data_IF_457461671166
#
_entry.id   IF_457461671166
#
_cell.length_a   1.000
_cell.length_b   1.000
_cell.length_c   1.000
_cell.angle_alpha   90.00
_cell.angle_beta   90.00
_cell.angle_gamma   90.00
#
_symmetry.space_group_name_H-M   'P 1'
#
loop_
_entity.id
_entity.type
_entity.pdbx_description
1 polymer ?
#
# COMPACT_ATOMS: atom_id res chain seq x y z
N UNK A 1 5.29 -10.43 -9.99
CA UNK A 1 4.69 -10.14 -8.88
C UNK A 1 5.30 -10.60 -7.89
N UNK A 2 5.50 -9.35 -6.81
CA UNK A 2 6.68 -9.08 -5.70
C UNK A 2 6.48 -10.63 -4.65
N UNK A 3 7.32 -11.20 -4.58
CA UNK A 3 7.35 -12.27 -3.07
C UNK A 3 7.21 -10.74 -1.82
N UNK A 4 6.14 -10.83 -0.98
CA UNK A 4 6.09 -10.19 0.19
C UNK A 4 6.49 -10.57 1.06
N UNK A 5 6.97 -11.65 1.55
CA UNK A 5 7.53 -12.33 2.57
C UNK A 5 8.82 -11.91 2.70
N UNK A 6 9.00 -10.95 4.57
CA UNK A 6 9.98 -10.77 4.49
C UNK A 6 10.17 -10.53 6.44
N UNK A 7 10.63 -12.05 6.62
CA UNK A 7 10.79 -12.67 8.00
C UNK A 7 11.04 -11.60 8.90
N UNK A 8 12.28 -10.70 8.74
CA UNK A 8 12.85 -9.77 9.85
C UNK A 8 11.75 -8.87 10.04
N UNK A 9 11.27 -8.03 8.81
CA UNK A 9 10.09 -7.14 9.18
C UNK A 9 8.59 -7.38 9.92
N UNK A 10 8.37 -8.55 9.32
CA UNK A 10 7.32 -9.20 9.20
C UNK A 10 6.79 -9.68 11.24
N UNK A 11 8.12 -9.82 11.41
CA UNK A 11 8.07 -10.25 13.39
C UNK A 11 8.23 -8.89 14.05
N UNK A 12 9.12 -7.80 13.48
CA UNK A 12 9.10 -6.54 13.82
C UNK A 12 7.64 -6.05 13.78
N UNK A 13 7.06 -6.11 13.47
CA UNK A 13 5.57 -5.43 12.53
C UNK A 13 4.59 -6.05 13.53
N UNK A 14 4.47 -7.65 13.47
CA UNK A 14 3.48 -8.70 14.31
C UNK A 14 3.89 -8.54 15.88
N UNK A 15 4.99 -7.69 16.39
CA UNK A 15 5.20 -7.72 17.61
C UNK A 15 4.78 -5.90 18.07
N UNK A 16 4.53 -5.32 17.07
CA UNK A 16 4.27 -3.82 17.25
C UNK A 16 5.26 -3.27 17.65
N UNK A 17 6.35 -3.53 17.37
CA UNK A 17 8.13 -2.89 17.51
C UNK A 17 8.27 -1.84 16.54
N UNK A 18 7.45 -0.91 16.02
CA UNK A 18 7.23 0.34 15.28
C UNK A 18 8.02 0.99 14.53
N UNK A 19 9.56 1.52 16.14
CA UNK A 19 10.14 2.22 15.97
C UNK A 19 11.41 1.34 15.19
N UNK A 20 11.44 -0.12 15.55
CA UNK A 20 12.23 -0.73 15.02
C UNK A 20 12.03 -1.50 13.69
N UNK A 21 10.97 -1.84 13.63
CA UNK A 21 10.30 -1.45 11.85
C UNK A 21 10.76 -0.74 11.08
N UNK A 22 10.68 0.49 11.59
CA UNK A 22 10.70 2.06 10.51
C UNK A 22 12.51 2.21 10.39
N UNK A 23 13.07 1.97 11.84
CA UNK A 23 14.39 2.20 11.45
C UNK A 23 14.94 0.82 10.74
N UNK A 24 14.52 -0.44 10.72
CA UNK A 24 14.74 -1.40 9.45
C UNK A 24 14.83 -1.09 8.56
N UNK A 25 13.51 -0.55 8.15
CA UNK A 25 12.84 -0.15 6.95
C UNK A 25 13.98 0.83 5.90
N UNK A 26 14.66 1.85 7.07
CA UNK A 26 14.55 3.37 6.29
C UNK A 26 16.23 2.60 5.97
N UNK A 27 16.88 1.91 6.59
CA UNK A 27 18.11 1.57 6.56
C UNK A 27 18.48 0.46 5.45
N UNK A 28 17.43 -0.50 4.90
CA UNK A 28 17.41 -0.87 4.30
C UNK A 28 16.93 -0.21 2.69
N UNK A 29 16.48 0.78 2.77
CA UNK A 29 15.77 1.84 1.84
C UNK A 29 17.25 2.42 1.48
N UNK A 30 18.13 3.12 2.24
CA UNK A 30 19.34 3.89 2.03
C UNK A 30 20.38 2.82 1.46
N UNK A 31 20.21 1.65 2.03
CA UNK A 31 21.33 0.40 1.15
C UNK A 31 20.86 -0.14 -0.22
N UNK A 32 19.65 -0.12 -0.57
CA UNK A 32 18.86 -0.66 -1.64
C UNK A 32 17.97 0.19 -2.33
N UNK A 33 18.43 1.12 -2.70
CA UNK A 33 17.27 2.52 -2.95
C UNK A 33 15.91 2.21 -4.43
N UNK A 34 16.99 1.61 -5.09
CA UNK A 34 15.80 1.14 -6.16
C UNK A 34 15.38 -0.25 -5.96
N UNK A 35 15.31 -1.08 -4.74
CA UNK A 35 14.62 -1.89 -4.44
C UNK A 35 13.00 -1.98 -4.74
N UNK A 36 12.82 -2.14 -5.35
CA UNK A 36 10.77 -1.66 -5.59
C UNK A 36 10.26 -2.37 -4.06
N UNK A 37 10.60 -3.62 -3.99
CA UNK A 37 9.48 -4.07 -2.69
C UNK A 37 10.01 -3.36 -1.37
N UNK A 38 11.41 -2.77 -0.94
CA UNK A 38 11.67 -2.17 -0.16
C UNK A 38 11.05 -0.27 0.01
N UNK A 39 10.71 0.07 -1.13
CA UNK A 39 10.54 1.20 -1.16
C UNK A 39 8.82 1.13 -1.02
N UNK A 40 8.27 0.27 -1.73
CA UNK A 40 7.03 -0.39 -1.59
C UNK A 40 5.80 -0.36 0.14
N UNK A 41 7.15 -1.33 0.77
CA UNK A 41 7.13 -1.65 1.97
C UNK A 41 7.05 -0.30 3.11
N UNK A 42 7.98 0.44 3.24
CA UNK A 42 8.41 1.54 3.17
C UNK A 42 7.52 2.51 3.54
N UNK A 43 6.86 3.13 2.01
CA UNK A 43 5.85 3.75 2.14
C UNK A 43 4.68 3.61 2.21
N UNK A 44 4.15 2.02 2.48
CA UNK A 44 3.32 1.00 3.07
C UNK A 44 2.83 0.91 4.33
N UNK A 45 4.19 0.83 5.10
CA UNK A 45 4.50 1.01 6.54
C UNK A 45 4.29 2.63 7.31
N UNK A 46 4.82 3.52 6.48
CA UNK A 46 4.66 5.14 6.87
C UNK A 46 3.14 5.05 6.89
N UNK A 47 2.62 5.29 5.84
CA UNK A 47 0.60 5.35 5.35
C UNK A 47 0.22 4.81 6.57
N UNK A 48 0.58 3.43 6.41
CA UNK A 48 -0.38 2.75 7.71
C UNK A 48 -0.10 3.16 9.13
N UNK A 49 1.18 3.39 9.50
CA UNK A 49 1.42 3.60 11.14
C UNK A 49 0.51 5.16 10.81
N UNK A 50 0.35 6.22 10.30
CA UNK A 50 -0.01 7.52 10.06
C UNK A 50 -1.65 7.13 10.79
N UNK A 51 -2.39 6.68 9.49
CA UNK A 51 -3.51 6.54 9.43
C UNK A 51 -4.10 5.55 10.27
N UNK A 52 -3.46 4.61 11.00
CA UNK A 52 -3.96 3.83 12.12
C UNK A 52 -3.57 3.97 13.13
N UNK A 53 -2.93 5.54 13.83
CA UNK A 53 -2.00 5.90 15.36
C UNK A 53 -3.34 5.67 16.09
N UNK A 54 -4.26 6.63 15.76
CA UNK A 54 -5.78 6.83 16.94
C UNK A 54 -5.78 5.05 17.65
N UNK A 55 -5.91 4.14 16.69
CA UNK A 55 -6.33 2.38 16.87
C UNK A 55 -5.02 1.81 17.77
N UNK A 56 -3.56 2.21 17.23
CA UNK A 56 -2.45 1.46 17.44
C UNK A 56 -2.22 1.90 18.56
N UNK A 57 -2.35 2.83 19.17
CA UNK A 57 -1.91 3.66 20.59
C UNK A 57 -0.71 3.62 20.72
N UNK A 58 0.26 4.09 19.48
CA UNK A 58 1.72 4.16 19.07
C UNK A 58 2.02 5.34 20.87
N UNK A 59 3.37 5.06 21.23
CA UNK A 59 3.86 6.25 21.77
C UNK A 59 5.45 6.57 21.77
N UNK A 60 6.17 5.06 20.97
CA UNK A 60 7.00 5.52 21.16
C UNK A 60 7.72 6.11 19.72
N UNK A 61 7.26 6.20 18.29
CA UNK A 61 7.15 6.75 17.12
C UNK A 61 6.99 8.19 16.91
N UNK A 62 8.03 8.66 16.31
CA UNK A 62 8.01 9.71 16.14
C UNK A 62 7.29 10.33 14.05
N UNK A 63 5.96 10.57 14.49
CA UNK A 63 4.93 10.50 13.39
C UNK A 63 5.73 12.23 12.23
N UNK A 64 6.21 13.13 12.90
CA UNK A 64 6.77 14.02 12.28
C UNK A 64 7.89 13.13 10.69
N UNK A 65 8.72 12.82 11.39
CA UNK A 65 9.78 11.83 11.23
C UNK A 65 9.09 10.94 10.10
N UNK A 66 8.04 10.21 10.21
CA UNK A 66 7.07 9.23 9.21
C UNK A 66 6.78 9.97 8.01
N UNK A 67 5.87 11.34 8.20
CA UNK A 67 4.93 12.02 7.52
C UNK A 67 6.68 12.57 6.38
N UNK A 68 8.04 13.15 7.02
CA UNK A 68 8.76 13.29 6.02
C UNK A 68 9.76 12.03 5.56
N UNK A 69 9.43 10.85 6.07
CA UNK A 69 10.01 9.98 5.33
C UNK A 69 8.70 9.24 4.33
N UNK A 70 7.77 9.37 4.26
CA UNK A 70 6.62 8.80 3.69
C UNK A 70 6.65 10.00 2.41
N UNK A 71 6.74 11.27 2.20
CA UNK A 71 6.97 12.17 1.26
C UNK A 71 7.99 11.83 0.50
N UNK A 72 9.37 11.73 0.95
CA UNK A 72 10.79 11.60 0.76
C UNK A 72 10.43 9.91 -0.29
N UNK A 73 10.06 9.38 -0.03
CA UNK A 73 9.79 7.26 -0.67
C UNK A 73 8.47 7.69 -1.63
N UNK A 74 7.58 8.46 -1.33
CA UNK A 74 6.83 8.70 -2.37
C UNK A 74 7.28 10.11 -3.69
N UNK A 75 7.97 11.00 -3.64
CA UNK A 75 8.78 11.32 -4.08
C UNK A 75 9.81 10.61 -5.21
N UNK A 76 10.63 10.08 -4.12
CA UNK A 76 12.01 9.03 -5.10
C UNK A 76 10.85 8.02 -5.87
N UNK A 77 9.94 7.24 -5.33
CA UNK A 77 9.22 6.25 -6.48
C UNK A 77 8.96 7.01 -7.43
N UNK A 78 8.02 8.07 -7.09
CA UNK A 78 7.20 8.58 -8.48
C UNK A 78 8.07 9.07 -9.97
N UNK A 79 9.33 9.55 -8.77
CA UNK A 79 10.93 9.92 -10.53
C UNK A 79 11.42 8.46 -10.76
N UNK A 80 10.79 7.34 -10.28
CA UNK A 80 11.84 5.88 -10.84
C UNK A 80 10.93 4.64 -11.04
N UNK A 81 9.28 4.74 -10.68
CA UNK A 81 8.97 3.72 -10.91
C UNK A 81 7.43 3.64 -11.41
N UNK A 82 7.25 4.92 -12.14
CA UNK A 82 6.13 5.29 -12.76
C UNK A 82 5.66 4.33 -13.69
N UNK A 83 6.06 3.35 -14.35
CA UNK A 83 6.40 2.52 -15.33
C UNK A 83 6.11 0.89 -14.92
N UNK A 84 6.20 1.16 -13.33
CA UNK A 84 5.95 -0.68 -12.86
C UNK A 84 4.42 -0.33 -12.15
N UNK A 85 4.07 -1.44 -12.27
CA UNK A 85 2.35 -1.83 -11.97
C UNK A 85 2.66 -1.96 -10.84
N UNK A 86 3.02 -2.19 -9.49
CA UNK A 86 3.50 -2.97 -8.65
C UNK A 86 2.98 -1.55 -7.75
N UNK A 87 4.33 -0.89 -8.19
CA UNK A 87 4.35 0.76 -7.36
C UNK A 87 3.06 1.67 -7.82
N UNK A 88 3.13 1.87 -9.17
CA UNK A 88 1.53 2.47 -9.52
C UNK A 88 -0.04 1.73 -8.64
N UNK A 89 0.11 1.25 -8.43
CA UNK A 89 -0.83 -0.21 -7.41
C UNK A 89 -0.36 0.49 -6.02
N UNK A 90 0.13 0.06 -5.76
CA UNK A 90 0.32 0.19 -4.04
C UNK A 90 -0.17 1.65 -4.21
N UNK A 91 0.96 2.60 -4.47
CA UNK A 91 0.67 4.31 -4.13
C UNK A 91 -0.86 4.76 -4.83
N UNK A 92 -0.62 4.26 -5.72
CA UNK A 92 -2.23 5.50 -6.06
C UNK A 92 -3.26 4.35 -5.14
N UNK A 93 -3.40 3.21 -4.82
CA UNK A 93 -4.15 2.60 -3.33
C UNK A 93 -4.10 3.71 -2.16
N UNK A 94 -3.22 4.20 -1.41
CA UNK A 94 -2.49 4.44 -0.29
C UNK A 94 -3.08 6.48 -0.88
N UNK A 95 -3.04 6.92 -1.49
CA UNK A 95 -3.09 8.26 -2.26
C UNK A 95 -4.51 8.62 -2.40
N UNK A 96 -5.13 7.75 -3.37
CA UNK A 96 -6.52 7.79 -3.48
C UNK A 96 -7.40 7.95 -1.98
N UNK A 97 -7.24 7.07 -1.12
CA UNK A 97 -7.97 6.70 0.13
C UNK A 97 -7.45 7.91 1.31
N UNK A 98 -6.05 8.66 1.27
CA UNK A 98 -5.73 9.62 2.12
C UNK A 98 -4.96 10.30 1.90
N UNK A 99 -5.69 11.10 0.72
CA UNK A 99 -4.55 11.92 -0.01
C UNK A 99 -3.87 13.03 0.87
N UNK A 100 -4.13 13.74 1.86
CA UNK A 100 -4.04 14.82 2.83
C UNK A 100 -2.49 14.36 3.30
N UNK A 101 -1.94 13.09 3.29
CA UNK A 101 -0.80 12.86 3.57
C UNK A 101 0.17 13.19 2.75
N UNK A 102 0.16 13.24 1.91
CA UNK A 102 0.71 13.30 0.44
C UNK A 102 0.80 14.83 -0.36
N UNK A 103 -0.07 15.25 -0.08
CA UNK A 103 -0.28 17.16 -0.35
C UNK A 103 -1.99 17.68 -0.32
N UNK A 104 -1.74 18.51 -1.13
CA UNK A 104 -3.22 18.98 -2.11
C UNK A 104 -4.26 17.60 -2.03
N UNK A 105 -5.09 17.76 -1.61
CA UNK A 105 -6.39 16.72 -1.56
C UNK A 105 -6.55 16.33 -2.85
N UNK A 106 -7.60 17.55 -3.93
CA UNK A 106 -8.39 17.18 -4.64
C UNK A 106 -6.88 16.84 -5.58
N UNK A 107 -5.65 17.45 -6.06
CA UNK A 107 -4.69 16.96 -6.97
C UNK A 107 -4.04 15.40 -6.82
N UNK A 108 -4.19 15.01 -5.43
CA UNK A 108 -3.59 13.96 -5.11
C UNK A 108 -4.32 12.88 -5.12
N UNK A 109 -5.60 12.97 -4.90
CA UNK A 109 -6.49 11.62 -4.88
C UNK A 109 -6.97 11.41 -6.32
N UNK A 110 -6.95 12.61 -7.57
CA UNK A 110 -6.87 12.48 -8.82
C UNK A 110 -5.71 11.57 -9.22
N UNK A 111 -4.69 11.74 -8.69
CA UNK A 111 -3.19 11.41 -9.13
C UNK A 111 -3.17 9.70 -8.80
N UNK A 112 -3.76 9.87 -7.53
CA UNK A 112 -3.98 8.39 -7.04
C UNK A 112 -4.64 7.36 -7.97
N UNK A 113 -5.88 7.86 -8.31
CA UNK A 113 -6.94 7.42 -9.12
C UNK A 113 -6.35 7.07 -10.79
N UNK A 114 -5.49 7.82 -11.15
CA UNK A 114 -4.82 7.60 -12.38
C UNK A 114 -3.68 6.91 -12.06
N UNK A 115 -2.90 6.34 -11.42
CA UNK A 115 -1.79 5.25 -10.82
C UNK A 115 -2.60 4.30 -10.60
N UNK A 116 -3.74 4.11 -10.19
CA UNK A 116 -4.21 2.56 -10.21
C UNK A 116 -5.04 2.11 -11.73
N UNK A 117 -5.75 3.85 -12.50
CA UNK A 117 -5.86 3.13 -13.34
C UNK A 117 -4.61 3.02 -14.61
N UNK A 118 -3.37 3.34 -14.31
CA UNK A 118 -2.19 2.47 -15.34
C UNK A 118 -2.10 1.78 -14.93
N UNK A 119 -2.03 1.13 -13.68
CA UNK A 119 -2.10 -0.03 -13.24
C UNK A 119 -2.54 -1.65 -13.77
N UNK A 120 -3.66 -0.65 -13.77
CA UNK A 120 -4.65 -1.79 -14.49
C UNK A 120 -4.87 -1.78 -16.23
N UNK A 121 -4.22 -0.87 -16.52
CA UNK A 121 -4.17 -0.50 -18.21
C UNK A 121 -2.65 -1.68 -18.75
N UNK A 122 -1.80 -1.66 -18.08
CA UNK A 122 -0.30 -2.24 -17.84
C UNK A 122 -0.67 -3.61 -17.15
N UNK A 123 -1.86 -4.33 -16.41
CA UNK A 123 -1.82 -5.39 -16.64
C UNK A 123 -3.57 -5.66 -16.06
N UNK A 124 -4.04 -5.48 -17.39
CA UNK A 124 -5.61 -5.64 -17.18
C UNK A 124 -6.56 -7.20 -16.64
N UNK A 125 -5.48 -8.05 -16.82
CA UNK A 125 -6.10 -9.33 -16.40
C UNK A 125 -5.19 -9.62 -14.55
N UNK A 126 -5.07 -8.98 -14.15
CA UNK A 126 -4.82 -8.84 -12.31
C UNK A 126 -5.66 -8.47 -11.66
N UNK A 127 -6.30 -9.39 -10.33
CA UNK A 127 -7.62 -8.98 -10.03
C UNK A 127 -7.69 -7.53 -9.28
N UNK A 128 -6.63 -7.63 -8.25
CA UNK A 128 -6.48 -6.63 -7.44
C UNK A 128 -6.28 -5.80 -8.16
N UNK A 129 -5.04 -5.12 -9.00
CA UNK A 129 -5.31 -4.12 -9.54
C UNK A 129 -6.77 -3.46 -10.47
N UNK A 130 -7.19 -4.27 -11.09
CA UNK A 130 -8.71 -3.93 -11.88
C UNK A 130 -9.72 -3.82 -10.94
N UNK A 131 -9.79 -4.54 -9.61
CA UNK A 131 -10.39 -4.12 -8.47
C UNK A 131 -10.13 -2.73 -8.12
N UNK A 132 -8.95 -2.52 -7.57
CA UNK A 132 -8.52 -1.45 -7.10
C UNK A 132 -9.21 0.08 -8.01
N UNK A 133 -8.68 -0.27 -9.23
CA UNK A 133 -9.45 1.02 -10.29
C UNK A 133 -11.13 0.87 -10.38
N UNK A 134 -11.52 -0.47 -10.20
CA UNK A 134 -12.85 -0.19 -10.36
C UNK A 134 -13.43 -0.05 -9.37
N UNK A 135 -12.66 0.14 -8.13
CA UNK A 135 -13.60 0.82 -6.87
C UNK A 135 -13.59 2.09 -6.66
N UNK A 136 -13.13 3.04 -7.30
CA UNK A 136 -12.95 4.19 -7.66
C UNK A 136 -13.98 4.97 -8.49
N UNK A 137 -15.06 3.96 -9.61
CA UNK A 137 -16.32 4.55 -10.05
C UNK A 137 -17.37 4.00 -9.60
N UNK A 138 -18.23 5.07 -10.26
CA UNK A 138 -19.40 5.38 -9.02
C UNK A 138 -20.75 4.75 -9.69
N UNK A 139 -20.42 3.51 -10.99
CA UNK A 139 -21.55 3.05 -11.66
C UNK A 139 -21.17 1.68 -11.76
N UNK A 140 -20.36 1.19 -10.88
CA UNK A 140 -20.25 -0.25 -11.19
C UNK A 140 -20.58 -1.60 -9.69
N UNK A 141 -21.38 -1.44 -9.38
CA UNK A 141 -21.53 -1.71 -7.67
C UNK A 141 -21.69 -3.54 -8.24
N UNK A 142 -22.76 -4.04 -9.40
CA UNK A 142 -22.77 -5.37 -9.19
C UNK A 142 -21.67 -6.21 -10.05
N UNK A 143 -20.77 -5.43 -10.70
CA UNK A 143 -19.50 -5.89 -11.87
C UNK A 143 -18.70 -5.68 -10.42
N UNK A 144 -18.63 -4.86 -9.49
CA UNK A 144 -17.63 -4.71 -8.22
C UNK A 144 -17.43 -6.15 -7.83
N UNK A 145 -18.49 -6.64 -7.52
CA UNK A 145 -18.97 -8.00 -6.85
C UNK A 145 -18.54 -9.08 -7.62
N UNK A 146 -17.99 -9.46 -8.49
CA UNK A 146 -18.04 -10.03 -9.49
C UNK A 146 -16.30 -10.03 -9.42
N UNK A 147 -15.93 -8.90 -9.57
CA UNK A 147 -14.18 -8.45 -9.36
C UNK A 147 -13.89 -9.00 -7.71
N UNK A 148 -14.44 -9.12 -7.13
CA UNK A 148 -14.25 -8.90 -5.85
C UNK A 148 -13.79 -10.47 -5.87
N UNK A 149 -14.75 -11.50 -6.09
CA UNK A 149 -14.25 -12.79 -6.32
C UNK A 149 -12.78 -13.14 -7.17
N UNK A 150 -12.50 -12.04 -7.74
CA UNK A 150 -11.97 -12.58 -8.90
C UNK A 150 -10.56 -12.28 -7.47
N UNK A 151 -10.44 -11.21 -6.72
CA UNK A 151 -9.69 -10.98 -5.41
C UNK A 151 -9.38 -11.70 -4.85
N UNK A 152 -10.67 -12.43 -3.94
CA UNK A 152 -10.40 -13.53 -3.62
C UNK A 152 -10.03 -14.48 -3.60
N UNK A 153 -10.01 -14.89 -5.15
CA UNK A 153 -9.61 -16.45 -5.50
C UNK A 153 -7.97 -16.45 -5.55
N UNK A 154 -7.23 -15.14 -5.38
CA UNK A 154 -6.12 -14.62 -5.99
C UNK A 154 -5.28 -14.26 -4.45
N UNK A 155 -5.94 -13.94 -3.08
CA UNK A 155 -5.70 -13.27 -1.83
C UNK A 155 -4.18 -13.65 -1.37
N UNK A 156 -4.79 -14.88 -1.11
CA UNK A 156 -3.37 -15.34 0.12
C UNK A 156 -2.18 -16.04 -1.06
N UNK A 157 -2.23 -16.12 -2.01
CA UNK A 157 -1.22 -16.09 -2.59
C UNK A 157 -0.68 -15.10 -3.59
N UNK A 158 -1.43 -14.27 -3.28
CA UNK A 158 -0.64 -12.30 -4.09
C UNK A 158 -0.10 -12.18 -2.18
N UNK A 159 -0.72 -12.12 -1.03
CA UNK A 159 -0.38 -11.83 -0.15
C UNK A 159 0.56 -12.57 0.89
N UNK A 160 1.33 -12.92 0.55
CA UNK A 160 2.30 -14.01 1.50
C UNK A 160 3.21 -13.36 2.91
N UNK A 161 3.09 -14.03 3.19
CA UNK A 161 3.88 -13.32 4.51
C UNK A 161 3.34 -13.26 5.45
N UNK A 162 3.75 -12.44 6.94
CA UNK A 162 2.76 -12.13 8.14
C UNK A 162 2.77 -10.98 8.74
N UNK A 163 3.67 -10.11 7.80
CA UNK A 163 4.04 -8.62 7.78
C UNK A 163 2.47 -7.89 7.39
N UNK A 164 2.37 -6.15 7.78
CA UNK A 164 1.04 -5.60 8.54
C UNK A 164 0.56 -5.57 6.87
N UNK A 165 1.34 -5.58 5.67
CA UNK A 165 0.80 -5.17 3.71
C UNK A 165 -0.01 -6.15 3.86
N UNK A 166 0.29 -7.53 4.02
CA UNK A 166 -0.20 -8.40 3.90
C UNK A 166 -1.17 -9.01 4.34
N UNK A 167 -0.99 -8.57 5.46
CA UNK A 167 -2.53 -8.57 6.64
C UNK A 167 -3.79 -7.52 6.45
N UNK A 168 -3.14 -6.53 5.99
CA UNK A 168 -3.91 -5.22 5.90
C UNK A 168 -4.87 -5.69 4.65
N UNK A 169 -4.19 -5.88 3.58
CA UNK A 169 -4.87 -6.29 2.56
C UNK A 169 -6.12 -7.89 2.44
N UNK A 170 -5.59 -8.64 2.99
CA UNK A 170 -6.18 -9.64 3.33
C UNK A 170 -7.47 -9.29 4.52
N UNK A 171 -7.05 -8.37 5.37
CA UNK A 171 -8.89 -8.15 6.48
C UNK A 171 -9.16 -6.82 5.64
N UNK A 172 -9.15 -6.11 4.88
CA UNK A 172 -9.73 -5.14 3.94
C UNK A 172 -10.41 -6.14 2.99
N UNK A 173 -9.98 -6.98 1.99
CA UNK A 173 -10.45 -7.68 0.95
C UNK A 173 -11.18 -9.15 1.51
N UNK A 174 -11.16 -9.15 2.77
CA UNK A 174 -12.05 -10.51 3.36
C UNK A 174 -13.33 -10.03 3.99
N UNK A 175 -12.93 -8.96 4.68
CA UNK A 175 -14.15 -8.16 5.23
C UNK A 175 -15.45 -7.81 4.60
N UNK A 176 -15.60 -7.47 3.02
CA UNK A 176 -16.06 -6.62 2.07
C UNK A 176 -17.90 -7.40 1.85
N UNK A 177 -18.14 -8.40 2.68
CA UNK A 177 -19.27 -9.48 2.61
C UNK A 177 -20.01 -9.35 3.82
N UNK A 178 -19.77 -8.88 5.00
CA UNK A 178 -20.54 -9.19 6.13
C UNK A 178 -21.78 -7.57 6.36
N UNK A 179 -21.86 -7.01 5.89
CA UNK A 179 -22.62 -6.01 6.32
C UNK A 179 -23.65 -5.83 4.79
#
# INVERSE_FOLDING_TARGET
>A
MIDWRWKELDILESQERWNEAKSFLIKNWKQHPRDLKVVIRLGFFCWYVLVEDGWLGIKDVDFNELETVLYEVTQFGLANFMTNEDFLWCFGYMISLFPHYFGDCEHWEEKGISMLKRAYELCPNEPVYRYSYLGNSPNTQEKLKEEFYQVQNVLEDRFQGEGVLSQYFKSVWHSLHEN
#
